data_IF_391237989527
#
_entry.id   IF_391237989527
#
_cell.length_a   1.000
_cell.length_b   1.000
_cell.length_c   1.000
_cell.angle_alpha   90.00
_cell.angle_beta   90.00
_cell.angle_gamma   90.00
#
_symmetry.space_group_name_H-M   'P 1'
#
loop_
_entity.id
_entity.type
_entity.pdbx_description
1 polymer ?
#
# COMPACT_ATOMS: atom_id res chain seq x y z
N UNK A 1 -10.65 -0.60 -12.87
CA UNK A 1 -10.32 -0.17 -11.75
C UNK A 1 -9.31 1.05 -12.39
N UNK A 2 -9.50 2.43 -12.28
CA UNK A 2 -8.87 3.26 -13.04
C UNK A 2 -7.20 3.27 -12.50
N UNK A 3 -6.45 2.74 -13.20
CA UNK A 3 -4.89 3.13 -13.07
C UNK A 3 -4.54 4.30 -13.77
N UNK A 4 -4.10 4.85 -13.11
CA UNK A 4 -3.20 6.16 -13.71
C UNK A 4 -1.97 6.39 -13.63
N UNK A 5 -1.79 6.75 -14.55
CA UNK A 5 0.13 7.68 -14.70
C UNK A 5 0.47 8.13 -13.56
N UNK A 6 1.46 8.25 -12.67
CA UNK A 6 1.67 9.01 -11.51
C UNK A 6 3.22 9.54 -12.34
N UNK A 7 3.60 10.70 -11.97
CA UNK A 7 5.38 10.81 -11.67
C UNK A 7 5.40 10.75 -9.91
N UNK A 8 6.11 10.34 -9.99
CA UNK A 8 6.97 9.96 -7.96
C UNK A 8 8.51 10.85 -8.27
N UNK A 9 8.52 11.44 -7.50
CA UNK A 9 9.50 12.62 -6.91
C UNK A 9 9.91 11.85 -5.66
N UNK A 10 11.11 11.93 -5.81
CA UNK A 10 12.00 11.40 -4.14
C UNK A 10 13.07 12.77 -4.18
N UNK A 11 12.76 12.86 -3.02
CA UNK A 11 14.07 14.09 -2.47
C UNK A 11 14.48 13.96 -1.18
N UNK A 12 15.70 14.39 -0.67
CA UNK A 12 16.16 14.46 0.09
C UNK A 12 17.15 15.46 0.54
N UNK A 13 17.29 15.61 2.02
CA UNK A 13 17.96 17.44 2.38
C UNK A 13 19.49 17.11 1.85
N UNK A 14 19.44 18.18 1.04
CA UNK A 14 21.01 18.64 0.55
C UNK A 14 21.14 17.55 -0.71
N UNK A 15 20.30 16.91 -1.60
CA UNK A 15 20.23 16.23 -3.00
C UNK A 15 19.70 16.84 -3.94
N UNK A 16 19.87 16.43 -5.07
CA UNK A 16 19.13 16.84 -6.27
C UNK A 16 17.77 15.44 -6.71
N UNK A 17 16.50 15.79 -6.59
CA UNK A 17 15.70 15.05 -6.55
C UNK A 17 15.69 14.19 -7.67
N UNK A 18 15.11 12.74 -7.41
CA UNK A 18 14.88 11.97 -8.89
C UNK A 18 13.37 11.70 -8.82
N UNK A 19 13.59 11.32 -10.45
CA UNK A 19 12.07 11.15 -10.73
C UNK A 19 11.66 9.63 -11.56
N UNK A 20 10.56 9.20 -11.16
CA UNK A 20 10.13 7.96 -12.04
C UNK A 20 9.15 7.71 -12.19
N UNK A 21 8.47 7.44 -13.65
CA UNK A 21 6.64 7.17 -13.83
C UNK A 21 6.39 5.64 -13.27
N UNK A 22 5.13 5.81 -12.42
CA UNK A 22 4.68 4.90 -11.76
C UNK A 22 2.89 4.67 -11.97
N UNK A 23 2.35 3.74 -12.19
CA UNK A 23 0.72 3.09 -11.79
C UNK A 23 0.45 3.67 -10.92
N UNK A 24 -0.45 4.41 -10.70
CA UNK A 24 -0.89 4.09 -9.03
C UNK A 24 -2.48 4.02 -9.47
N UNK A 25 -3.13 3.21 -8.25
CA UNK A 25 -4.43 2.77 -8.70
C UNK A 25 -5.02 3.14 -7.18
N UNK A 26 -6.18 3.84 -7.86
CA UNK A 26 -6.77 4.37 -6.59
C UNK A 26 -7.99 4.14 -6.22
N UNK A 27 -8.67 3.29 -4.84
CA UNK A 27 -9.31 2.52 -4.03
C UNK A 27 -11.08 3.77 -3.62
N UNK A 28 -11.74 3.63 -4.42
CA UNK A 28 -12.93 3.96 -3.85
C UNK A 28 -13.44 3.63 -2.74
N UNK A 29 -14.37 4.57 -1.87
CA UNK A 29 -14.68 3.89 -0.01
C UNK A 29 -15.31 2.88 -0.48
N UNK A 30 -16.80 2.35 -1.73
CA UNK A 30 -16.85 0.94 -2.24
C UNK A 30 -15.92 -0.10 -1.72
N UNK A 31 -15.26 0.16 -2.80
CA UNK A 31 -14.11 -1.07 -3.16
C UNK A 31 -13.42 -1.08 -1.68
N UNK A 32 -13.21 -0.16 -0.84
CA UNK A 32 -12.15 -0.62 0.76
C UNK A 32 -13.34 -1.12 1.72
N UNK A 33 -14.33 -0.56 0.90
CA UNK A 33 -15.85 -1.51 2.18
C UNK A 33 -15.76 -2.96 1.72
N UNK A 34 -15.89 -3.08 0.39
CA UNK A 34 -16.31 -4.37 0.14
C UNK A 34 -14.96 -5.16 0.43
N UNK A 35 -13.63 -4.61 0.29
CA UNK A 35 -12.03 -5.48 0.41
C UNK A 35 -12.29 -5.67 2.18
N UNK A 36 -12.66 -5.07 2.81
CA UNK A 36 -12.96 -5.20 4.33
C UNK A 36 -13.81 -6.43 4.81
N UNK A 37 -14.94 -6.24 4.15
CA UNK A 37 -16.08 -6.93 4.37
C UNK A 37 -15.41 -8.71 3.56
N UNK A 38 -14.92 -8.80 2.60
CA UNK A 38 -14.14 -9.87 2.48
C UNK A 38 -13.01 -10.42 3.14
N UNK A 39 -11.93 -10.09 4.19
CA UNK A 39 -11.81 -9.92 4.88
C UNK A 39 -12.20 -10.79 6.49
N UNK A 40 -13.08 -9.65 6.71
CA UNK A 40 -14.00 -10.40 7.86
C UNK A 40 -14.75 -11.69 7.61
N UNK A 41 -14.99 -12.10 6.28
CA UNK A 41 -15.88 -13.21 5.67
C UNK A 41 -15.19 -14.33 5.87
N UNK A 42 -13.70 -14.36 5.34
CA UNK A 42 -12.62 -15.03 5.13
C UNK A 42 -12.29 -15.08 6.62
N UNK A 43 -12.39 -14.40 7.62
CA UNK A 43 -11.84 -14.28 9.23
C UNK A 43 -12.98 -15.09 10.20
N UNK A 44 -14.11 -15.14 9.48
CA UNK A 44 -15.39 -15.73 10.05
C UNK A 44 -15.20 -16.69 9.94
N UNK A 45 -14.99 -17.18 7.87
CA UNK A 45 -15.20 -18.76 7.81
C UNK A 45 -13.96 -19.59 8.24
N UNK A 46 -12.78 -19.09 8.85
CA UNK A 46 -12.11 -19.46 9.40
C UNK A 46 -12.30 -19.56 11.10
N UNK A 47 -12.84 -18.74 11.56
CA UNK A 47 -12.72 -19.45 12.64
C UNK A 47 -14.47 -20.22 13.13
N UNK A 48 -15.21 -20.39 12.24
CA UNK A 48 -15.72 -21.63 12.28
C UNK A 48 -15.42 -22.42 11.77
N UNK A 49 -14.45 -23.02 11.08
CA UNK A 49 -13.65 -24.08 10.66
C UNK A 49 -12.91 -24.70 12.11
N UNK A 50 -12.50 -23.44 12.95
CA UNK A 50 -11.83 -24.03 14.07
C UNK A 50 -13.07 -24.49 15.40
N UNK A 51 -14.10 -24.65 14.72
CA UNK A 51 -15.09 -25.11 16.02
C UNK A 51 -14.78 -26.73 16.35
N UNK A 52 -14.88 -27.74 15.81
CA UNK A 52 -14.98 -28.84 15.29
C UNK A 52 -13.25 -29.61 16.82
N UNK A 53 -12.37 -28.30 16.95
CA UNK A 53 -11.02 -29.01 17.34
C UNK A 53 -10.94 -28.06 19.38
N UNK A 54 -11.14 -29.31 20.29
CA UNK A 54 -11.83 -28.73 21.29
C UNK A 54 -10.51 -27.41 21.86
N UNK A 55 -9.27 -28.05 21.91
CA UNK A 55 -8.13 -26.56 22.16
C UNK A 55 -7.79 -25.91 21.45
N UNK A 56 -8.03 -26.06 19.80
CA UNK A 56 -7.81 -24.99 19.21
C UNK A 56 -8.98 -23.67 19.31
N UNK A 57 -10.30 -24.13 19.36
CA UNK A 57 -11.50 -23.66 19.27
C UNK A 57 -11.34 -22.02 20.34
N UNK A 58 -10.85 -22.36 21.60
CA UNK A 58 -10.71 -21.40 22.83
C UNK A 58 -9.69 -20.17 22.74
N UNK A 59 -8.48 -20.27 21.47
CA UNK A 59 -7.46 -19.68 21.70
C UNK A 59 -7.75 -19.42 20.30
N UNK A 60 -7.70 -20.11 19.30
CA UNK A 60 -8.06 -20.09 17.84
C UNK A 60 -8.89 -19.58 16.98
N UNK A 61 -10.25 -19.22 17.52
CA UNK A 61 -11.09 -18.30 17.48
C UNK A 61 -11.30 -16.58 17.67
N UNK A 62 -10.89 -16.57 18.71
CA UNK A 62 -10.27 -15.31 19.52
C UNK A 62 -9.48 -14.53 18.32
N UNK A 63 -8.48 -15.30 17.91
CA UNK A 63 -7.39 -14.82 17.48
C UNK A 63 -7.53 -14.90 15.97
N UNK A 64 -8.39 -15.48 15.30
CA UNK A 64 -8.60 -15.28 13.94
C UNK A 64 -9.64 -14.25 13.62
N UNK A 65 -10.52 -14.24 14.35
CA UNK A 65 -11.49 -13.03 14.63
C UNK A 65 -10.70 -11.48 14.56
N UNK A 66 -9.80 -11.62 15.68
CA UNK A 66 -8.78 -10.29 15.98
C UNK A 66 -8.08 -9.78 14.70
N UNK A 67 -7.27 -11.09 14.26
CA UNK A 67 -6.32 -10.53 13.16
C UNK A 67 -7.56 -10.42 11.51
N UNK A 68 -8.66 -10.66 11.55
CA UNK A 68 -9.85 -10.55 10.52
C UNK A 68 -10.06 -8.69 11.10
N UNK A 69 -10.20 -8.37 12.11
CA UNK A 69 -10.70 -7.32 12.19
C UNK A 69 -9.70 -6.40 12.18
N UNK A 70 -8.15 -6.46 12.57
CA UNK A 70 -7.14 -5.96 11.90
C UNK A 70 -6.83 -5.54 10.72
N UNK A 71 -6.84 -6.61 9.76
CA UNK A 71 -6.79 -6.72 8.29
C UNK A 71 -7.57 -6.11 7.66
N UNK A 72 -9.07 -6.07 7.97
CA UNK A 72 -10.03 -5.09 7.41
C UNK A 72 -10.17 -3.72 7.90
N UNK A 73 -9.41 -3.11 9.04
CA UNK A 73 -9.22 -2.26 9.44
C UNK A 73 -8.34 -1.51 8.94
N UNK A 74 -7.15 -2.40 8.44
CA UNK A 74 -6.07 -2.19 7.46
C UNK A 74 -6.62 -1.76 6.16
N UNK A 75 -7.57 -2.30 5.21
CA UNK A 75 -8.25 -2.77 3.84
C UNK A 75 -8.58 -1.59 3.72
N UNK A 76 -10.02 -1.01 4.86
CA UNK A 76 -10.76 0.54 4.98
C UNK A 76 -9.60 1.88 5.06
N UNK A 77 -8.59 1.88 6.13
CA UNK A 77 -7.58 2.81 5.21
C UNK A 77 -6.88 3.12 3.98
N UNK A 78 -6.46 1.70 3.62
CA UNK A 78 -5.67 1.77 2.44
C UNK A 78 -6.70 2.50 1.25
N UNK A 79 -6.08 4.02 0.66
CA UNK A 79 -6.48 4.44 -0.38
C UNK A 79 -6.07 4.20 -1.73
N UNK A 80 -4.72 4.11 -1.78
CA UNK A 80 -3.98 4.25 -2.67
C UNK A 80 -3.30 2.86 -3.09
N UNK A 81 -2.43 2.68 -4.20
CA UNK A 81 -1.63 1.67 -4.48
C UNK A 81 -0.62 2.31 -5.55
N UNK A 82 0.58 2.14 -5.36
CA UNK A 82 1.62 2.54 -6.35
C UNK A 82 2.11 0.80 -6.83
N UNK A 83 2.20 0.67 -8.60
CA UNK A 83 2.60 -0.04 -9.16
C UNK A 83 4.35 0.01 -8.55
N UNK A 84 5.08 -1.56 -8.85
CA UNK A 84 6.19 -1.71 -8.12
C UNK A 84 7.22 -0.91 -9.10
N UNK A 85 7.63 0.17 -8.70
CA UNK A 85 8.85 0.73 -9.47
C UNK A 85 10.32 1.28 -8.47
N UNK A 86 11.28 0.96 -9.87
CA UNK A 86 12.33 1.01 -9.21
C UNK A 86 13.33 2.38 -9.13
N UNK A 87 13.56 2.86 -8.28
CA UNK A 87 13.99 4.70 -7.98
C UNK A 87 15.80 4.52 -7.65
N UNK A 88 16.40 5.23 -8.04
CA UNK A 88 17.36 5.56 -7.21
C UNK A 88 17.44 5.97 -6.14
N UNK A 89 18.20 5.90 -5.11
CA UNK A 89 18.45 6.86 -3.97
C UNK A 89 19.12 8.30 -4.42
N UNK A 90 18.32 9.61 -4.43
CA UNK A 90 19.10 10.80 -4.82
C UNK A 90 20.44 10.93 -3.84
N UNK A 91 20.85 9.98 -2.46
CA UNK A 91 22.19 10.52 -1.80
C UNK A 91 23.46 9.54 -2.27
N UNK A 92 22.60 8.08 -2.39
CA UNK A 92 23.41 7.09 -2.54
C UNK A 92 23.43 6.18 -4.16
N UNK A 93 22.97 6.69 -4.64
CA UNK A 93 22.53 5.48 -5.44
C UNK A 93 22.06 4.31 -6.28
N UNK A 94 21.50 4.00 -4.97
CA UNK A 94 21.16 2.40 -4.22
C UNK A 94 20.24 2.34 -4.62
N UNK A 95 19.63 1.26 -5.69
CA UNK A 95 18.01 1.24 -5.56
C UNK A 95 17.10 1.18 -4.85
N UNK A 96 15.92 1.34 -5.28
CA UNK A 96 15.02 1.42 -3.91
C UNK A 96 13.82 0.88 -4.90
N UNK A 97 13.24 -0.12 -4.24
CA UNK A 97 11.95 -0.39 -4.74
C UNK A 97 11.07 -0.01 -3.58
N UNK A 98 9.57 1.05 -4.66
CA UNK A 98 8.76 1.98 -4.18
C UNK A 98 7.54 1.23 -4.54
N UNK A 99 6.55 1.26 -3.83
CA UNK A 99 5.54 0.23 -4.06
C UNK A 99 5.45 -1.32 -3.89
N UNK A 100 3.99 -1.87 -4.48
CA UNK A 100 3.88 -3.59 -4.90
C UNK A 100 3.34 -3.74 -3.07
N UNK A 101 3.16 -3.13 -2.14
CA UNK A 101 3.04 -3.45 -0.48
C UNK A 101 1.75 -3.11 -0.57
N UNK A 102 1.29 -3.07 1.32
CA UNK A 102 -0.18 -3.11 1.49
C UNK A 102 -1.09 -1.83 0.95
N UNK A 103 -0.25 -0.90 0.04
CA UNK A 103 -0.73 0.26 -0.17
C UNK A 103 -0.67 1.43 0.74
N UNK A 104 -1.09 2.64 0.56
CA UNK A 104 -0.95 3.80 1.32
C UNK A 104 -2.41 4.55 2.02
N UNK A 105 -2.35 4.87 2.96
CA UNK A 105 -3.57 5.52 3.52
C UNK A 105 -4.04 6.54 2.78
N UNK A 106 -3.21 7.46 1.67
CA UNK A 106 -3.31 8.44 0.79
C UNK A 106 -1.90 8.80 0.13
N UNK A 107 -2.36 9.32 -0.94
CA UNK A 107 -1.33 9.96 -1.90
C UNK A 107 -1.07 11.14 -2.29
N UNK A 108 -1.80 12.45 -1.50
CA UNK A 108 -2.09 13.72 -1.69
C UNK A 108 -1.13 14.44 -1.04
N UNK A 109 0.16 13.58 -0.39
CA UNK A 109 1.07 13.98 0.61
C UNK A 109 2.13 13.74 0.46
N UNK A 110 3.04 14.23 1.38
CA UNK A 110 4.78 13.77 1.20
C UNK A 110 4.75 12.38 2.43
N UNK A 111 5.45 11.10 1.73
CA UNK A 111 5.24 9.77 2.32
C UNK A 111 6.51 10.44 2.98
N UNK A 112 6.76 9.69 3.82
CA UNK A 112 8.71 9.78 4.40
C UNK A 112 8.51 8.31 4.34
N UNK A 113 9.85 8.08 3.76
CA UNK A 113 10.38 6.68 4.00
C UNK A 113 11.54 6.57 3.90
N UNK A 114 12.08 5.58 4.75
CA UNK A 114 14.12 5.76 4.44
C UNK A 114 14.66 4.97 3.16
N UNK A 115 16.18 4.89 3.39
CA UNK A 115 16.57 4.57 2.12
C UNK A 115 17.08 3.37 2.90
N UNK A 116 16.85 2.02 2.32
CA UNK A 116 17.63 0.32 2.68
C UNK A 116 19.11 0.42 2.57
N UNK A 117 19.68 1.43 1.99
CA UNK A 117 21.19 1.57 2.01
C UNK A 117 21.64 2.37 3.08
N UNK A 118 21.73 3.49 2.82
CA UNK A 118 22.32 4.70 3.71
C UNK A 118 21.30 5.21 4.72
N UNK A 119 20.19 4.50 5.11
CA UNK A 119 19.23 5.02 6.11
C UNK A 119 18.96 6.44 6.37
N UNK A 120 18.98 7.08 5.31
CA UNK A 120 18.63 8.10 5.34
C UNK A 120 17.14 8.97 5.06
N UNK A 121 16.55 9.87 6.27
CA UNK A 121 15.05 9.99 5.53
C UNK A 121 14.50 10.67 3.94
N UNK A 122 13.85 9.84 3.32
CA UNK A 122 13.42 10.20 2.47
C UNK A 122 12.33 11.03 2.10
N UNK A 123 11.58 12.06 1.32
CA UNK A 123 10.33 12.10 0.63
C UNK A 123 9.63 11.89 -0.11
N UNK A 124 9.17 10.67 -0.18
CA UNK A 124 8.08 10.61 -1.76
C UNK A 124 6.81 11.66 -1.92
N UNK A 125 7.11 12.04 -2.83
CA UNK A 125 5.83 12.92 -3.71
C UNK A 125 5.39 12.35 -4.92
N UNK A 126 4.06 12.16 -4.89
CA UNK A 126 3.00 11.04 -6.19
C UNK A 126 2.50 12.46 -6.34
N UNK A 127 2.88 13.12 -7.67
CA UNK A 127 2.25 14.04 -9.07
C UNK A 127 1.17 13.14 -10.19
N UNK A 128 0.17 13.82 -10.08
CA UNK A 128 -0.26 12.95 -10.99
C UNK A 128 0.37 13.38 -12.55
N UNK A 129 0.76 12.47 -13.46
CA UNK A 129 1.45 12.64 -14.42
C UNK A 129 0.52 12.84 -15.64
N UNK A 130 1.07 13.51 -16.82
CA UNK A 130 0.33 14.16 -17.75
C UNK A 130 -0.50 12.98 -17.99
N UNK A 131 -1.55 13.19 -18.08
CA UNK A 131 -2.94 11.95 -18.83
C UNK A 131 -2.17 11.76 -20.64
N UNK A 132 -1.97 10.41 -20.47
CA UNK A 132 -1.30 10.38 -21.80
C UNK A 132 -2.40 10.51 -22.56
N UNK A 133 -2.28 11.23 -24.19
CA UNK A 133 -3.30 11.89 -25.01
C UNK A 133 -3.97 10.58 -25.49
N UNK A 134 -5.22 10.49 -25.66
CA UNK A 134 -6.05 9.33 -26.48
C UNK A 134 -5.74 9.56 -27.50
N UNK A 135 -5.44 8.85 -28.49
CA UNK A 135 -4.95 8.37 -29.60
C UNK A 135 -6.59 7.58 -29.91
N UNK A 136 -7.19 8.37 -30.58
CA UNK A 136 -8.30 8.09 -30.96
C UNK A 136 -8.74 7.24 -31.95
#
# INVERSE_FOLDING_TARGET
MPERSATLTLSTDGAASTHATTTVTVFSPRQRTRRAIVALLIGAAAAAALIPIPIIHLVGIPLALLTAIVIAVKQLRVAARLGRVGVACPKCAAPQAIGGGFGFPSIDGPIPMTCDSCRRLLTLTVEPGPTAPHEQ
#
